data_IF_060731293083
#
_entry.id   IF_060731293083
#
_cell.length_a   1.000
_cell.length_b   1.000
_cell.length_c   1.000
_cell.angle_alpha   90.00
_cell.angle_beta   90.00
_cell.angle_gamma   90.00
#
_symmetry.space_group_name_H-M   'P 1'
#
loop_
_entity.id
_entity.type
_entity.pdbx_description
1 polymer ?
#
# COMPACT_ATOMS: atom_id res chain seq x y z
N UNK A 1 -15.14 9.42 -5.23
CA UNK A 1 -16.43 10.02 -4.64
C UNK A 1 -16.63 11.41 -5.28
N UNK A 2 -17.73 12.21 -5.46
CA UNK A 2 -18.07 13.36 -6.18
C UNK A 2 -17.32 14.10 -6.08
N UNK A 3 -16.95 14.38 -4.61
CA UNK A 3 -15.64 15.17 -3.89
C UNK A 3 -14.36 14.30 -4.46
N UNK A 4 -13.75 15.20 -4.80
CA UNK A 4 -12.03 14.81 -5.29
C UNK A 4 -11.01 14.55 -3.57
N UNK A 5 -11.26 15.32 -3.11
CA UNK A 5 -10.74 15.71 -1.37
C UNK A 5 -10.99 14.76 -0.75
N UNK A 6 -12.13 14.14 -0.65
CA UNK A 6 -13.01 13.01 0.40
C UNK A 6 -12.02 11.82 0.41
N UNK A 7 -11.10 11.56 1.45
CA UNK A 7 -10.79 10.26 1.69
C UNK A 7 -11.87 8.96 1.85
N UNK A 8 -11.01 8.08 1.08
CA UNK A 8 -11.93 6.37 1.32
C UNK A 8 -11.06 5.42 1.37
N UNK A 9 -11.33 4.50 2.06
CA UNK A 9 -10.81 3.33 2.50
C UNK A 9 -10.77 2.69 1.47
N UNK A 10 -9.39 2.90 1.17
CA UNK A 10 -8.64 1.25 0.06
C UNK A 10 -8.49 0.07 0.27
N UNK A 11 -8.78 -0.56 1.91
CA UNK A 11 -9.23 -1.77 1.85
C UNK A 11 -10.45 -2.05 1.28
N UNK A 12 -11.52 -0.99 1.32
CA UNK A 12 -12.86 -1.92 0.56
C UNK A 12 -12.69 -1.82 -0.47
N UNK A 13 -11.73 -1.39 -1.26
CA UNK A 13 -11.59 -1.63 -2.80
C UNK A 13 -10.55 -2.87 -3.03
N UNK A 14 -9.65 -3.07 -2.25
CA UNK A 14 -8.48 -4.59 -2.26
C UNK A 14 -9.71 -5.88 -1.84
N UNK A 15 -10.31 -5.79 -1.15
CA UNK A 15 -11.88 -6.98 -0.47
C UNK A 15 -12.49 -7.00 -1.44
N UNK A 16 -13.07 -5.85 -2.52
CA UNK A 16 -13.58 -5.91 -3.84
C UNK A 16 -13.30 -6.44 -4.52
N UNK A 17 -12.15 -6.57 -4.54
CA UNK A 17 -10.88 -7.49 -5.92
C UNK A 17 -10.22 -8.42 -5.35
N UNK A 18 -10.60 -8.79 -3.87
CA UNK A 18 -9.78 -9.74 -3.43
C UNK A 18 -10.83 -11.11 -3.90
N UNK A 19 -10.92 -12.31 -4.15
CA UNK A 19 -12.17 -13.73 -4.17
C UNK A 19 -11.95 -13.37 -2.68
N UNK A 20 -13.52 -13.84 -2.47
CA UNK A 20 -14.35 -13.83 -1.05
C UNK A 20 -13.82 -12.48 -0.37
N UNK A 21 -13.62 -11.37 -0.56
CA UNK A 21 -12.94 -10.38 0.30
C UNK A 21 -12.30 -11.11 0.96
N UNK A 22 -11.45 -11.99 0.99
CA UNK A 22 -10.36 -12.32 1.99
C UNK A 22 -8.71 -11.63 1.75
N UNK A 23 -8.33 -10.65 2.84
CA UNK A 23 -7.22 -9.72 2.33
C UNK A 23 -6.74 -10.02 3.88
N UNK A 24 -5.29 -10.26 3.89
CA UNK A 24 -4.23 -10.66 4.74
C UNK A 24 -3.32 -9.49 5.13
N UNK A 25 -3.74 -8.32 6.04
CA UNK A 25 -2.68 -7.28 5.68
C UNK A 25 -1.71 -7.37 6.61
N UNK A 26 -0.14 -6.88 6.16
CA UNK A 26 0.77 -7.36 7.02
C UNK A 26 1.37 -5.69 7.05
N UNK A 27 1.47 -6.15 8.62
CA UNK A 27 2.52 -5.07 9.48
C UNK A 27 0.95 -3.79 9.03
N UNK A 28 -0.36 -3.87 9.79
CA UNK A 28 -0.96 -3.00 9.71
C UNK A 28 -0.72 -1.45 10.77
N UNK A 29 -0.08 -1.71 11.39
CA UNK A 29 0.09 -0.54 12.48
C UNK A 29 1.39 0.21 11.79
N UNK A 30 2.27 -0.30 11.09
CA UNK A 30 3.42 0.22 10.40
C UNK A 30 3.56 0.70 9.02
N UNK A 31 4.00 2.57 8.77
CA UNK A 31 3.48 2.55 7.61
C UNK A 31 1.81 2.80 6.90
N UNK A 32 1.32 2.83 7.76
CA UNK A 32 -0.08 3.13 7.47
C UNK A 32 -0.98 3.81 6.17
N UNK A 33 -0.32 3.85 5.34
CA UNK A 33 -0.29 5.54 4.18
C UNK A 33 -0.03 4.49 3.25
N UNK A 34 0.58 3.15 3.62
CA UNK A 34 0.67 2.42 2.49
C UNK A 34 -0.14 0.56 3.09
N UNK A 35 -1.15 -0.10 2.77
CA UNK A 35 -1.62 -1.15 2.24
C UNK A 35 -0.29 -2.10 1.95
N UNK A 36 0.07 -3.23 3.17
CA UNK A 36 0.59 -4.64 1.94
C UNK A 36 -0.18 -5.50 2.38
N UNK A 37 -0.33 -6.55 1.70
CA UNK A 37 -0.60 -7.99 2.25
C UNK A 37 -1.28 -8.56 0.97
N UNK A 38 -1.81 -9.78 1.32
CA UNK A 38 -2.15 -11.11 0.43
C UNK A 38 -3.22 -11.07 0.23
N UNK A 39 -3.93 -11.76 -0.95
CA UNK A 39 -5.15 -12.26 -1.03
C UNK A 39 -4.83 -12.53 -2.24
N UNK A 40 -6.54 -13.71 -2.91
CA UNK A 40 -6.51 -14.49 -4.50
C UNK A 40 -7.15 -13.53 -5.19
N UNK A 41 -6.85 -13.74 -6.51
CA UNK A 41 -7.59 -13.34 -7.77
C UNK A 41 -7.63 -14.74 -8.49
N UNK A 42 -8.73 -15.11 -8.74
CA UNK A 42 -9.00 -16.55 -9.43
C UNK A 42 -8.24 -17.65 -9.17
N UNK A 43 -8.47 -17.75 -7.69
CA UNK A 43 -7.66 -18.59 -6.57
C UNK A 43 -6.40 -19.05 -7.02
N UNK A 44 -5.78 -17.77 -7.72
CA UNK A 44 -3.97 -17.74 -7.33
C UNK A 44 -3.70 -16.88 -6.64
N UNK A 45 -2.67 -16.98 -5.35
CA UNK A 45 -2.17 -16.14 -4.65
C UNK A 45 -1.66 -14.84 -5.29
N UNK A 46 -1.90 -13.43 -4.60
CA UNK A 46 -1.84 -11.93 -5.06
C UNK A 46 -0.91 -11.14 -4.15
N UNK A 47 -0.07 -10.41 -4.17
CA UNK A 47 0.33 -9.77 -3.32
C UNK A 47 -0.31 -7.93 -3.89
N UNK A 48 -0.99 -7.20 -2.65
CA UNK A 48 -1.71 -6.18 -2.70
C UNK A 48 -0.62 -5.07 -2.22
N UNK A 49 -0.19 -3.95 -3.06
CA UNK A 49 0.25 -2.67 -2.39
C UNK A 49 -0.45 -1.61 -2.72
N UNK A 50 -1.19 -0.87 -1.96
CA UNK A 50 -2.11 -0.19 -2.35
C UNK A 50 -1.82 1.19 -1.42
N UNK A 51 -1.73 2.53 -1.99
CA UNK A 51 -1.67 4.12 -0.66
C UNK A 51 -3.17 3.69 -0.64
N UNK A 52 -3.19 4.14 0.86
CA UNK A 52 -4.78 4.55 1.88
C UNK A 52 -4.74 6.03 2.09
N UNK A 53 -5.52 6.39 1.62
CA UNK A 53 -5.97 8.29 1.42
C UNK A 53 -6.34 8.16 2.96
N UNK A 54 -6.93 7.45 4.10
CA UNK A 54 -7.65 8.20 4.98
C UNK A 54 -6.38 8.26 6.23
N UNK A 55 -4.97 7.72 5.34
CA UNK A 55 -3.83 7.97 6.78
C UNK A 55 -2.69 8.94 5.62
N UNK A 56 -2.58 9.80 6.38
CA UNK A 56 -0.87 10.95 5.70
C UNK A 56 -1.70 11.15 4.21
N UNK A 57 -3.02 11.36 3.90
CA UNK A 57 -3.72 11.24 2.41
C UNK A 57 -2.53 10.51 1.36
N UNK A 58 -2.63 9.26 2.24
CA UNK A 58 -1.67 8.08 1.07
C UNK A 58 -0.39 9.12 0.74
N UNK A 59 0.34 9.77 1.08
CA UNK A 59 1.75 10.12 0.59
C UNK A 59 2.65 9.20 1.63
N UNK A 60 4.01 8.76 0.04
CA UNK A 60 4.79 7.95 0.93
C UNK A 60 5.84 8.65 1.50
N UNK A 61 5.75 7.85 2.93
CA UNK A 61 7.23 8.51 3.44
C UNK A 61 8.26 7.56 3.85
N UNK A 62 9.50 7.86 4.47
CA UNK A 62 10.00 6.78 4.73
C UNK A 62 9.71 4.96 5.21
N UNK A 63 8.53 4.88 6.05
CA UNK A 63 8.43 3.97 7.05
C UNK A 63 7.51 2.98 5.68
N UNK A 64 6.66 3.64 5.20
CA UNK A 64 5.76 3.23 3.97
C UNK A 64 6.67 2.85 2.98
N UNK A 65 7.37 3.80 2.30
CA UNK A 65 8.77 2.78 1.26
C UNK A 65 9.37 1.44 1.40
N UNK A 66 9.88 1.41 3.10
CA UNK A 66 10.60 0.66 3.62
C UNK A 66 9.94 -0.78 3.67
N UNK A 67 8.20 -0.62 4.24
CA UNK A 67 7.18 -1.68 4.19
C UNK A 67 6.97 -1.94 3.02
N UNK A 68 6.53 -1.04 1.92
CA UNK A 68 6.12 -1.46 0.54
C UNK A 68 7.74 -2.09 0.03
N UNK A 69 8.51 -1.98 -0.33
CA UNK A 69 9.94 -2.43 -0.80
C UNK A 69 10.58 -3.86 -0.24
N UNK A 70 9.95 -4.02 1.03
CA UNK A 70 10.50 -5.12 1.46
C UNK A 70 9.06 -6.27 1.37
N UNK A 71 8.11 -5.90 1.17
CA UNK A 71 7.00 -6.44 0.40
C UNK A 71 7.16 -6.98 -0.69
N UNK A 72 7.41 -5.71 -2.03
CA UNK A 72 7.66 -6.26 -3.43
C UNK A 72 8.46 -7.27 -3.37
N UNK A 73 10.23 -6.70 -2.88
CA UNK A 73 11.09 -7.86 -3.02
C UNK A 73 10.70 -9.41 -2.21
N UNK A 74 9.94 -9.46 -1.52
CA UNK A 74 9.31 -11.02 -0.70
C UNK A 74 8.73 -11.32 -1.92
N UNK A 75 7.83 -11.00 -2.34
CA UNK A 75 6.76 -10.94 -3.34
C UNK A 75 7.60 -11.30 -4.83
N UNK A 76 8.36 -11.03 -5.09
CA UNK A 76 9.34 -11.01 -6.43
C UNK A 76 10.40 -12.54 -6.12
N UNK A 77 10.49 -12.45 -5.26
CA UNK A 77 11.64 -13.61 -4.66
C UNK A 77 10.68 -15.26 -4.48
N UNK A 78 9.45 -14.83 -4.42
CA UNK A 78 8.57 -16.43 -4.53
C UNK A 78 7.77 -16.10 -5.54
N UNK A 79 7.66 -15.95 -6.92
CA UNK A 79 6.84 -15.77 -8.17
C UNK A 79 5.32 -15.27 -7.99
N UNK A 80 5.52 -14.48 -6.81
CA UNK A 80 3.68 -13.97 -6.13
C UNK A 80 4.01 -12.51 -7.20
N UNK A 81 2.78 -12.74 -8.22
CA UNK A 81 2.43 -11.37 -8.93
C UNK A 81 1.89 -10.26 -7.58
N UNK A 82 2.08 -9.42 -8.19
CA UNK A 82 1.61 -7.69 -7.23
C UNK A 82 0.61 -7.08 -8.34
N UNK A 83 -0.67 -7.18 -7.15
CA UNK A 83 -1.61 -5.83 -7.90
C UNK A 83 -1.37 -4.59 -6.98
N UNK A 84 -1.56 -3.01 -7.67
CA UNK A 84 -1.05 -1.91 -7.19
C UNK A 84 -2.45 -0.91 -7.51
N UNK A 85 -2.99 -1.05 -6.40
CA UNK A 85 -3.85 0.19 -6.42
C UNK A 85 -2.73 1.90 -5.82
N UNK A 86 -2.93 2.41 -7.29
CA UNK A 86 -2.04 3.80 -6.90
C UNK A 86 -3.03 5.20 -6.67
N UNK A 87 -3.20 5.47 -5.13
CA UNK A 87 -3.89 7.11 -4.98
C UNK A 87 -2.94 8.05 -4.07
N UNK A 88 -2.06 8.28 -4.88
CA UNK A 88 -0.70 8.62 -4.20
C UNK A 88 -0.59 10.77 -4.94
N UNK A 89 -0.49 11.24 -3.97
CA UNK A 89 -0.39 12.30 -4.14
C UNK A 89 0.91 12.97 -4.42
N UNK A 90 2.07 12.12 -3.76
CA UNK A 90 3.72 12.33 -4.29
C UNK A 90 4.20 11.35 -2.98
N UNK A 91 5.38 12.05 -2.54
CA UNK A 91 6.21 11.50 -1.26
C UNK A 91 6.22 12.66 -0.31
N UNK A 92 6.12 12.45 0.60
CA UNK A 92 6.14 12.99 1.88
C UNK A 92 7.07 14.84 2.07
N UNK A 93 6.87 15.66 1.41
CA UNK A 93 8.17 16.99 1.73
C UNK A 93 8.30 16.82 3.41
N UNK A 94 9.89 17.05 3.57
CA UNK A 94 10.33 18.04 4.90
C UNK A 94 11.35 17.31 5.27
N UNK A 95 12.61 18.64 6.05
CA UNK A 95 14.15 18.02 6.61
C UNK A 95 13.88 16.91 6.82
N UNK A 96 13.08 16.42 8.06
CA UNK A 96 13.39 15.03 8.69
C UNK A 96 13.11 13.63 7.53
N UNK A 97 11.91 13.83 6.31
CA UNK A 97 12.24 12.82 5.73
C UNK A 97 13.39 12.71 5.35
N UNK A 98 14.36 13.80 4.32
CA UNK A 98 15.33 14.64 4.07
C UNK A 98 16.35 13.58 4.60
N UNK A 99 16.61 13.95 5.65
CA UNK A 99 17.79 13.34 6.82
C UNK A 99 17.61 12.40 7.29
N UNK A 100 16.34 11.98 6.75
CA UNK A 100 15.88 10.36 6.98
C UNK A 100 15.88 9.47 6.22
N UNK A 101 16.87 9.76 4.65
CA UNK A 101 17.00 9.20 3.66
C UNK A 101 16.06 8.66 2.85
N UNK A 102 15.14 9.24 2.53
CA UNK A 102 13.62 9.03 1.94
C UNK A 102 14.24 8.98 0.54
N UNK A 103 15.48 9.84 0.05
CA UNK A 103 16.36 9.47 -1.77
C UNK A 103 17.49 8.45 -1.38
N UNK A 104 17.35 7.47 -0.25
CA UNK A 104 18.59 6.86 -0.68
C UNK A 104 18.48 5.36 -1.18
#
# INVERSE_FOLDING_TARGET
>A
PPNPNSPYDMRELIEKVADEGDFFEISPKFGANVLCGFGRIEGSTVGFVANQPMTLAGVLDIDASRKAARFVRFCDCFNIPIVTFVDVPGFMPGTKQEYGGLIK
#
